data_IF_350899580077
#
_entry.id   IF_350899580077
#
_cell.length_a   1.000
_cell.length_b   1.000
_cell.length_c   1.000
_cell.angle_alpha   90.00
_cell.angle_beta   90.00
_cell.angle_gamma   90.00
#
_symmetry.space_group_name_H-M   'P 1'
#
loop_
_entity.id
_entity.type
_entity.pdbx_description
1 polymer ?
#
# COMPACT_ATOMS: atom_id res chain seq x y z
N UNK A 1 -9.23 7.91 24.36
CA UNK A 1 -10.04 8.62 23.28
C UNK A 1 -9.29 9.60 22.05
N UNK A 2 -8.49 10.69 22.59
CA UNK A 2 -7.74 11.46 22.23
C UNK A 2 -6.82 10.60 20.57
N UNK A 3 -5.72 9.76 21.40
CA UNK A 3 -4.58 9.04 21.34
C UNK A 3 -4.84 8.26 20.08
N UNK A 4 -6.04 7.11 20.09
CA UNK A 4 -6.37 6.44 18.95
C UNK A 4 -7.09 7.43 17.86
N UNK A 5 -8.00 8.62 18.48
CA UNK A 5 -8.64 9.39 17.41
C UNK A 5 -7.23 10.12 16.46
N UNK A 6 -6.31 10.55 17.14
CA UNK A 6 -4.85 10.98 16.77
C UNK A 6 -3.81 9.88 15.97
N UNK A 7 -4.23 8.54 16.19
CA UNK A 7 -3.18 7.20 15.42
C UNK A 7 -4.46 7.39 14.12
N UNK A 8 -5.45 7.36 14.19
CA UNK A 8 -6.26 6.76 12.63
C UNK A 8 -6.03 8.40 12.08
N UNK A 9 -6.24 9.42 12.82
CA UNK A 9 -5.67 10.55 12.08
C UNK A 9 -4.54 10.69 11.33
N UNK A 10 -3.78 10.32 12.06
CA UNK A 10 -2.12 10.14 11.82
C UNK A 10 -1.68 9.07 10.37
N UNK A 11 -2.57 8.08 10.58
CA UNK A 11 -2.79 6.92 9.13
C UNK A 11 -3.61 7.45 8.24
N UNK A 12 -5.33 8.00 8.80
CA UNK A 12 -6.32 8.08 8.12
C UNK A 12 -6.96 9.48 7.77
N UNK A 13 -6.93 10.23 8.93
CA UNK A 13 -7.84 11.87 8.61
C UNK A 13 -6.25 12.62 8.04
N UNK A 14 -6.79 13.19 6.83
CA UNK A 14 -5.55 13.65 5.84
C UNK A 14 -6.26 15.04 5.24
N UNK A 15 -5.73 15.84 5.92
CA UNK A 15 -5.39 17.10 5.00
C UNK A 15 -4.39 17.66 4.90
N UNK A 16 -3.62 17.31 3.37
CA UNK A 16 -1.90 17.94 3.13
C UNK A 16 -0.74 16.74 2.83
N UNK A 17 0.20 17.47 2.69
CA UNK A 17 1.11 17.25 1.87
C UNK A 17 2.39 15.59 2.49
N UNK A 18 2.96 15.20 1.92
CA UNK A 18 3.57 14.27 2.10
C UNK A 18 4.97 14.66 1.47
N UNK A 19 6.08 14.92 2.39
CA UNK A 19 7.55 15.27 2.28
C UNK A 19 8.36 14.26 1.36
N UNK A 20 8.81 14.41 0.72
CA UNK A 20 9.79 13.14 -0.33
C UNK A 20 10.92 12.32 0.70
N UNK A 21 11.35 12.81 1.87
CA UNK A 21 11.69 11.87 2.63
C UNK A 21 11.05 11.15 3.40
N UNK A 22 9.43 11.68 3.59
CA UNK A 22 8.70 10.59 4.40
C UNK A 22 8.00 9.62 3.41
N UNK A 23 7.64 10.47 2.16
CA UNK A 23 7.93 9.04 1.46
C UNK A 23 8.92 8.00 0.89
N UNK A 24 10.24 8.34 0.92
CA UNK A 24 11.13 7.42 1.53
C UNK A 24 10.62 6.41 2.24
N UNK A 25 10.78 6.68 3.40
CA UNK A 25 10.89 6.24 4.95
C UNK A 25 9.82 5.13 4.75
N UNK A 26 8.50 5.60 3.96
CA UNK A 26 7.29 5.08 3.66
C UNK A 26 7.30 3.90 2.88
N UNK A 27 8.13 4.33 2.00
CA UNK A 27 8.42 3.24 1.00
C UNK A 27 9.56 1.96 1.21
N UNK A 28 10.37 2.03 2.44
CA UNK A 28 11.51 1.63 2.85
C UNK A 28 10.95 0.34 3.82
N UNK A 29 9.96 1.06 4.53
CA UNK A 29 8.73 0.07 5.06
C UNK A 29 8.05 -0.57 4.11
N UNK A 30 7.17 -0.35 3.26
CA UNK A 30 6.46 -1.01 2.78
C UNK A 30 6.62 -2.22 1.59
N UNK A 31 8.03 -1.87 1.33
CA UNK A 31 8.78 -3.18 0.21
C UNK A 31 8.94 -4.52 1.55
N UNK A 32 9.65 -4.59 2.44
CA UNK A 32 9.36 -5.57 3.19
C UNK A 32 7.78 -5.83 3.60
N UNK A 33 7.08 -5.08 3.96
CA UNK A 33 5.76 -5.70 3.97
C UNK A 33 5.08 -5.90 2.74
N UNK A 34 5.21 -5.79 1.38
CA UNK A 34 4.81 -6.37 0.25
C UNK A 34 5.47 -8.09 0.44
N UNK A 35 6.37 -8.07 0.87
CA UNK A 35 7.41 -9.12 0.73
C UNK A 35 6.45 -10.08 1.71
N UNK A 36 6.67 -9.97 3.11
CA UNK A 36 5.83 -10.38 3.88
C UNK A 36 4.32 -11.25 3.45
N UNK A 37 3.43 -9.96 3.21
CA UNK A 37 2.27 -10.07 2.74
C UNK A 37 2.01 -10.95 1.48
N UNK A 38 2.81 -10.75 0.59
CA UNK A 38 2.84 -12.02 -0.84
C UNK A 38 3.75 -13.43 -0.33
N UNK A 39 4.23 -13.20 0.67
CA UNK A 39 4.57 -14.87 1.59
C UNK A 39 3.63 -15.49 2.43
N UNK A 40 3.08 -14.84 2.79
CA UNK A 40 1.34 -14.89 3.90
C UNK A 40 0.02 -15.62 3.24
N UNK A 41 -0.18 -14.44 2.10
CA UNK A 41 -1.37 -14.84 1.37
C UNK A 41 -1.75 -16.01 0.77
N UNK A 42 -0.74 -16.70 0.08
CA UNK A 42 -0.41 -18.37 -0.48
C UNK A 42 -0.88 -19.20 0.76
N UNK A 43 -0.39 -19.29 1.89
CA UNK A 43 -0.53 -19.91 3.38
C UNK A 43 -2.14 -19.57 3.69
N UNK A 44 -2.27 -18.70 3.54
CA UNK A 44 -4.08 -18.16 3.92
C UNK A 44 -4.98 -18.72 3.17
N UNK A 45 -4.47 -18.58 1.50
CA UNK A 45 -5.46 -19.65 0.73
C UNK A 45 -5.25 -21.10 1.13
N UNK A 46 -4.25 -21.61 1.55
CA UNK A 46 -4.20 -22.69 1.51
C UNK A 46 -5.45 -23.63 2.43
N UNK A 47 -4.65 -22.64 3.86
CA UNK A 47 -5.76 -22.99 5.23
C UNK A 47 -7.20 -23.08 4.45
N UNK A 48 -7.91 -21.69 4.29
CA UNK A 48 -8.78 -21.74 3.37
C UNK A 48 -9.48 -23.30 2.42
N UNK A 49 -9.02 -23.20 1.59
CA UNK A 49 -9.28 -24.46 0.96
C UNK A 49 -8.99 -25.83 1.86
N UNK A 50 -7.79 -26.00 2.53
CA UNK A 50 -8.18 -27.51 3.15
C UNK A 50 -9.69 -26.88 4.00
N UNK A 51 -9.55 -25.97 5.01
CA UNK A 51 -10.53 -25.84 5.68
C UNK A 51 -12.38 -26.20 5.42
N UNK A 52 -12.13 -26.24 3.67
CA UNK A 52 -13.36 -25.92 2.88
C UNK A 52 -13.49 -27.39 2.95
N UNK A 53 -12.10 -28.02 2.46
CA UNK A 53 -12.75 -29.54 1.71
C UNK A 53 -12.47 -30.52 3.49
N UNK A 54 -12.34 -30.13 4.31
CA UNK A 54 -12.68 -30.85 5.66
C UNK A 54 -13.91 -30.48 6.17
N UNK A 55 -14.44 -29.53 5.67
CA UNK A 55 -16.24 -29.22 6.32
C UNK A 55 -15.57 -28.50 7.30
N UNK A 56 -14.57 -27.60 7.74
CA UNK A 56 -14.40 -27.09 8.80
C UNK A 56 -14.63 -25.60 8.95
N UNK A 57 -15.64 -25.18 8.49
CA UNK A 57 -16.21 -24.03 8.27
C UNK A 57 -15.71 -22.65 9.25
N UNK A 58 -16.31 -23.09 9.94
CA UNK A 58 -15.45 -22.08 11.41
C UNK A 58 -13.74 -21.47 11.18
N UNK A 59 -12.90 -22.68 11.04
CA UNK A 59 -11.55 -22.08 10.51
C UNK A 59 -11.30 -21.23 9.25
N UNK A 60 -12.38 -22.29 8.15
CA UNK A 60 -12.47 -21.09 7.34
C UNK A 60 -12.61 -19.63 7.43
N UNK A 61 -13.52 -19.33 7.86
CA UNK A 61 -14.30 -18.13 8.29
C UNK A 61 -13.20 -17.67 8.96
N UNK A 62 -12.62 -18.11 9.79
CA UNK A 62 -11.68 -17.00 10.77
C UNK A 62 -10.25 -16.39 9.51
N UNK A 63 -9.99 -17.52 8.90
CA UNK A 63 -8.75 -17.55 7.75
C UNK A 63 -9.17 -16.70 6.82
N UNK A 64 -10.64 -16.49 6.18
CA UNK A 64 -10.64 -15.20 5.74
C UNK A 64 -10.94 -14.09 5.54
N UNK A 65 -11.53 -14.25 7.09
CA UNK A 65 -11.03 -12.56 7.74
C UNK A 65 -10.13 -12.16 7.97
N UNK A 66 -9.06 -13.15 8.53
CA UNK A 66 -7.96 -12.49 8.89
C UNK A 66 -6.85 -12.54 7.39
N UNK A 67 -7.29 -12.78 6.35
CA UNK A 67 -6.98 -12.71 4.98
C UNK A 67 -7.16 -11.13 4.05
N UNK A 68 -8.46 -11.18 4.28
CA UNK A 68 -9.39 -10.03 4.05
C UNK A 68 -8.35 -8.98 4.70
N UNK A 69 -8.82 -8.86 6.32
CA UNK A 69 -8.41 -7.46 7.50
C UNK A 69 -6.53 -7.14 6.77
N UNK A 70 -6.02 -8.00 6.37
CA UNK A 70 -4.32 -8.09 6.09
C UNK A 70 -4.22 -7.56 5.08
N UNK A 71 -5.07 -7.67 4.13
CA UNK A 71 -5.26 -7.05 2.77
C UNK A 71 -5.58 -5.48 2.88
N UNK A 72 -6.54 -5.84 3.63
CA UNK A 72 -7.48 -4.18 3.73
C UNK A 72 -6.54 -3.04 4.32
N UNK A 73 -5.58 -3.25 5.50
CA UNK A 73 -4.59 -2.82 5.99
C UNK A 73 -3.35 -2.46 4.89
N UNK A 74 -3.16 -3.35 4.47
CA UNK A 74 -2.15 -3.66 3.52
C UNK A 74 -2.67 -2.51 2.36
N UNK A 75 -3.27 -2.11 1.54
CA UNK A 75 -4.21 -1.40 0.91
C UNK A 75 -4.65 0.02 1.29
N UNK A 76 -4.99 0.17 2.48
CA UNK A 76 -5.69 1.09 3.20
C UNK A 76 -3.89 1.94 3.60
N UNK A 77 -2.44 1.38 3.69
CA UNK A 77 -1.83 2.35 4.58
C UNK A 77 -0.92 2.56 2.97
N UNK A 78 -0.89 1.68 1.83
CA UNK A 78 -0.20 1.72 0.60
C UNK A 78 -0.64 2.68 -0.42
N UNK A 79 -1.75 2.82 -0.78
CA UNK A 79 -2.44 3.79 -1.64
C UNK A 79 -3.07 5.06 -0.66
N UNK A 80 -2.97 5.43 0.92
CA UNK A 80 -3.44 6.68 1.35
C UNK A 80 -1.63 7.77 0.93
N UNK A 81 -0.28 6.71 0.99
CA UNK A 81 0.57 7.69 1.06
C UNK A 81 1.08 7.70 -0.62
N UNK A 82 0.52 6.85 -1.48
CA UNK A 82 0.46 7.15 -3.35
C UNK A 82 -0.41 8.11 -3.20
N UNK A 83 -1.52 8.24 -2.63
CA UNK A 83 -2.63 9.66 -3.20
C UNK A 83 -1.85 10.77 -2.89
N UNK A 84 -1.51 10.83 -1.45
CA UNK A 84 -0.81 12.11 -1.14
C UNK A 84 -0.21 12.61 -1.80
N UNK A 85 0.93 11.51 -2.16
CA UNK A 85 2.26 11.79 -3.08
C UNK A 85 1.99 12.65 -4.46
N UNK A 86 0.97 11.49 -4.73
CA UNK A 86 0.01 11.97 -6.41
C UNK A 86 -0.17 13.14 -6.13
N UNK A 87 -1.07 13.62 -5.13
CA UNK A 87 -1.99 15.28 -5.15
C UNK A 87 -0.92 15.98 -5.01
N UNK A 88 0.90 15.85 -4.70
CA UNK A 88 1.94 16.83 -4.65
C UNK A 88 2.50 17.62 -6.54
N UNK A 89 1.24 16.34 -7.20
CA UNK A 89 1.41 16.76 -8.56
C UNK A 89 0.22 17.83 -8.91
N UNK A 90 0.13 18.39 -8.46
CA UNK A 90 -1.90 19.29 -8.27
C UNK A 90 -2.72 18.45 -9.45
N UNK A 91 -2.31 16.87 -9.49
CA UNK A 91 -3.59 16.10 -10.12
C UNK A 91 -3.97 15.01 -8.50
N UNK A 92 -5.32 15.37 -8.82
CA UNK A 92 -6.12 14.67 -8.12
C UNK A 92 -5.39 12.99 -7.96
N UNK A 93 -5.35 12.19 -6.88
CA UNK A 93 -4.39 10.74 -6.79
C UNK A 93 -4.84 10.16 -7.71
N UNK A 94 -6.22 9.68 -7.80
CA UNK A 94 -6.98 9.07 -8.91
C UNK A 94 -6.66 8.74 -10.48
N UNK A 95 -6.27 10.48 -10.47
CA UNK A 95 -5.94 11.17 -11.84
C UNK A 95 -4.68 10.49 -12.50
N UNK A 96 -4.11 10.38 -11.38
CA UNK A 96 -2.18 10.14 -11.61
C UNK A 96 -1.97 8.80 -12.18
N UNK A 97 -1.48 8.65 -13.15
CA UNK A 97 -1.51 7.60 -14.38
C UNK A 97 -0.68 6.65 -13.64
N UNK A 98 0.62 7.43 -12.69
CA UNK A 98 1.45 6.03 -11.89
C UNK A 98 0.76 5.83 -10.61
N UNK A 99 -0.76 6.35 -10.30
CA UNK A 99 -1.15 5.66 -8.84
C UNK A 99 -2.54 4.66 -9.82
N UNK A 100 -2.40 4.73 -10.92
CA UNK A 100 -3.14 4.00 -11.76
C UNK A 100 -2.77 2.74 -12.02
N UNK A 101 -1.40 2.56 -12.72
CA UNK A 101 -0.73 1.43 -12.74
C UNK A 101 -0.14 1.16 -12.02
N UNK A 102 0.18 1.24 -10.32
CA UNK A 102 0.47 0.88 -9.39
C UNK A 102 -0.84 0.08 -8.99
N UNK A 103 -1.99 0.50 -9.33
CA UNK A 103 -3.22 -0.60 -8.99
C UNK A 103 -3.60 -1.83 -9.73
N UNK A 104 -3.06 -1.27 -11.26
CA UNK A 104 -3.46 -2.12 -12.01
C UNK A 104 -2.18 -3.31 -12.15
N UNK A 105 -1.21 -2.95 -11.42
CA UNK A 105 0.06 -3.77 -11.48
C UNK A 105 -0.43 -4.73 -9.72
N UNK A 106 -0.86 -3.77 -8.65
CA UNK A 106 -1.37 -4.55 -7.14
C UNK A 106 -2.47 -5.88 -8.04
N UNK A 107 -3.63 -5.25 -8.96
CA UNK A 107 -4.56 -6.22 -9.14
C UNK A 107 -3.76 -7.61 -10.41
N UNK A 108 -2.82 -7.69 -11.10
CA UNK A 108 -2.20 -8.69 -11.50
C UNK A 108 -1.73 -9.33 -10.43
N UNK A 109 -1.29 -8.72 -9.60
CA UNK A 109 -0.28 -9.97 -8.91
C UNK A 109 -0.87 -10.80 -8.03
N UNK A 110 -2.24 -10.16 -7.62
CA UNK A 110 -3.40 -11.31 -6.93
C UNK A 110 -3.98 -12.42 -8.02
N UNK A 111 -4.56 -11.63 -9.39
CA UNK A 111 -4.45 -13.12 -10.53
C UNK A 111 -3.52 -14.28 -10.47
N UNK A 112 -2.58 -13.68 -10.61
CA UNK A 112 -1.57 -14.41 -10.77
C UNK A 112 -1.22 -15.51 -9.68
N UNK A 113 -1.68 -15.41 -8.55
CA UNK A 113 -2.16 -16.09 -7.01
C UNK A 113 -2.53 -17.25 -7.15
N UNK A 114 -3.22 -17.61 -8.46
CA UNK A 114 -4.00 -18.98 -8.89
C UNK A 114 -2.91 -19.63 -10.01
N UNK A 115 -1.96 -18.93 -10.36
CA UNK A 115 -1.60 -19.82 -11.37
C UNK A 115 -0.68 -20.86 -10.98
N UNK A 116 -0.88 -21.83 -11.32
CA UNK A 116 -0.24 -23.54 -10.63
C UNK A 116 1.38 -23.60 -10.90
N UNK A 117 1.52 -23.06 -11.87
CA UNK A 117 3.15 -23.45 -12.66
C UNK A 117 4.30 -22.16 -11.82
N UNK A 118 4.64 -22.78 -10.97
CA UNK A 118 5.81 -22.21 -10.14
C UNK A 118 6.52 -21.81 -10.74
N UNK A 119 7.41 -22.12 -11.71
CA UNK A 119 8.22 -21.26 -12.07
C UNK A 119 7.60 -19.71 -13.00
N UNK A 120 6.96 -19.97 -13.68
CA UNK A 120 5.64 -18.65 -13.94
C UNK A 120 5.17 -17.62 -13.37
N UNK A 121 4.99 -18.66 -12.19
CA UNK A 121 4.42 -17.62 -10.94
C UNK A 121 5.36 -16.57 -10.34
N UNK A 122 6.95 -17.27 -9.78
CA UNK A 122 7.84 -16.57 -9.37
C UNK A 122 8.57 -15.22 -10.59
N UNK A 123 8.87 -15.78 -11.71
CA UNK A 123 9.58 -14.78 -13.11
C UNK A 123 7.92 -13.50 -12.83
N UNK A 124 6.92 -14.15 -12.79
CA UNK A 124 5.66 -12.72 -13.06
C UNK A 124 5.83 -12.19 -11.70
N UNK A 125 5.64 -12.35 -10.48
CA UNK A 125 5.92 -12.04 -9.30
C UNK A 125 6.88 -10.97 -9.18
N UNK A 126 8.01 -11.23 -9.41
CA UNK A 126 9.48 -11.17 -9.64
C UNK A 126 9.13 -9.38 -10.83
N UNK A 127 9.07 -9.89 -12.27
CA UNK A 127 8.65 -8.38 -12.33
C UNK A 127 7.53 -7.85 -12.75
N UNK A 128 6.26 -8.00 -11.70
CA UNK A 128 5.28 -6.94 -11.14
C UNK A 128 6.28 -6.16 -9.89
N UNK A 129 7.09 -6.81 -8.84
CA UNK A 129 7.85 -6.03 -8.12
C UNK A 129 8.82 -5.12 -8.35
N UNK A 130 9.55 -5.25 -9.70
CA UNK A 130 10.43 -5.07 -10.13
C UNK A 130 9.29 -3.54 -10.82
N UNK A 131 8.33 -3.59 -11.57
CA UNK A 131 7.75 -2.75 -12.35
C UNK A 131 7.11 -1.21 -11.71
N UNK A 132 6.74 -2.23 -9.97
CA UNK A 132 5.97 -1.16 -8.92
C UNK A 132 7.36 -0.49 -8.34
N UNK A 133 8.67 -1.01 -7.91
CA UNK A 133 9.58 -0.48 -7.45
C UNK A 133 10.32 0.77 -8.83
N UNK A 134 10.05 0.48 -9.75
CA UNK A 134 10.21 1.75 -11.11
C UNK A 134 9.03 2.70 -10.55
N UNK A 135 8.03 2.69 -10.47
CA UNK A 135 7.03 3.37 -10.57
C UNK A 135 7.06 4.27 -9.43
N UNK A 136 7.07 3.50 -8.12
CA UNK A 136 7.47 3.98 -6.71
C UNK A 136 9.19 4.79 -6.64
N UNK A 137 10.09 4.46 -7.43
CA UNK A 137 11.22 5.39 -7.40
C UNK A 137 10.77 6.49 -7.90
N UNK A 138 10.25 6.79 -9.48
CA UNK A 138 9.47 7.83 -10.04
C UNK A 138 9.08 8.50 -9.37
N UNK A 139 8.06 8.39 -8.18
CA UNK A 139 7.08 8.83 -7.49
C UNK A 139 7.79 9.62 -6.67
N UNK A 140 9.01 9.20 -5.88
CA UNK A 140 10.04 9.78 -4.66
C UNK A 140 10.91 10.80 -5.62
N UNK A 141 11.58 10.68 -6.66
CA UNK A 141 12.34 11.38 -7.39
C UNK A 141 11.86 12.44 -8.02
N UNK A 142 10.54 12.37 -8.62
CA UNK A 142 9.89 13.54 -8.98
C UNK A 142 9.36 14.66 -8.29
N UNK A 143 9.88 15.88 -8.42
CA UNK A 143 8.98 17.23 -7.86
C UNK A 143 7.84 17.64 -8.06
N UNK A 144 6.66 17.75 -7.51
CA UNK A 144 5.73 18.15 -7.69
C UNK A 144 5.51 19.41 -8.21
N UNK A 145 4.81 19.89 -9.01
CA UNK A 145 4.36 20.75 -9.81
C UNK A 145 4.02 22.01 -8.61
N UNK A 146 4.76 23.10 -8.69
CA UNK A 146 4.20 24.67 -8.37
C UNK A 146 4.14 24.65 -6.61
N UNK A 147 4.53 25.78 -6.02
CA UNK A 147 4.35 26.15 -4.71
C UNK A 147 3.70 25.66 -3.91
N UNK A 148 3.27 27.02 -2.69
CA UNK A 148 2.16 26.21 -2.14
C UNK A 148 1.19 25.77 -2.79
N UNK A 149 0.64 24.56 -2.81
CA UNK A 149 -0.52 23.99 -3.65
C UNK A 149 -1.73 24.08 -2.46
N UNK A 150 -2.80 23.78 -3.63
CA UNK A 150 -4.29 24.06 -2.61
C UNK A 150 -4.38 23.22 -1.36
N UNK A 151 -3.88 21.78 -1.26
CA UNK A 151 -4.13 21.13 -0.06
C UNK A 151 -3.54 21.16 1.12
N UNK A 152 -3.09 22.08 1.50
CA UNK A 152 -2.12 22.84 2.56
C UNK A 152 -0.57 22.89 2.68
N UNK A 153 -0.30 22.85 4.24
CA UNK A 153 1.58 23.21 4.57
C UNK A 153 1.83 21.63 4.32
N UNK A 154 3.04 22.03 3.75
CA UNK A 154 3.59 20.48 4.54
C UNK A 154 3.79 20.24 5.32
N UNK A 155 3.18 19.09 6.07
CA UNK A 155 3.64 18.34 7.41
C UNK A 155 4.51 18.69 7.77
N UNK A 156 4.80 19.29 9.30
CA UNK A 156 5.50 19.42 9.93
C UNK A 156 5.87 18.34 10.70
N UNK A 157 6.52 17.88 10.92
CA UNK A 157 7.28 16.39 11.87
C UNK A 157 7.30 16.71 13.33
N UNK A 158 6.22 15.72 13.59
CA UNK A 158 6.14 15.85 15.06
C UNK A 158 7.13 16.42 15.90
N UNK A 159 8.38 16.01 15.74
CA UNK A 159 9.75 16.06 16.58
C UNK A 159 9.96 17.59 16.25
N UNK A 160 9.39 18.52 15.42
CA UNK A 160 9.26 19.68 14.85
C UNK A 160 8.17 21.01 15.78
N UNK A 161 8.37 20.39 17.07
CA UNK A 161 7.70 21.28 18.19
C UNK A 161 7.97 22.92 17.81
N UNK A 162 7.64 23.48 16.55
CA UNK A 162 7.92 25.00 16.91
C UNK A 162 6.28 25.06 17.67
N UNK A 163 7.31 25.75 18.80
CA UNK A 163 6.41 26.53 19.93
C UNK A 163 5.41 27.58 19.14
N UNK A 164 4.44 27.55 19.08
CA UNK A 164 3.21 28.74 18.73
C UNK A 164 2.44 28.52 20.02
#
# INVERSE_FOLDING_TARGET
MNSLKNFFGFFFGFKGRIGRLHFAIFLLLMIPLNFVIATIMPTVLEIIFHSIRANQLGYALLSILFGVGLVTLWIGLKYSHLVRRANDYDVSGFKSGLVIAIFILDLASFYFLFIQNWFTKELFSLTINISQLVCLSYMLFTKGSIGENNFGKPQILFWNKTNS
#
